data_IF_138673242008
#
_entry.id   IF_138673242008
#
_cell.length_a   1.000
_cell.length_b   1.000
_cell.length_c   1.000
_cell.angle_alpha   90.00
_cell.angle_beta   90.00
_cell.angle_gamma   90.00
#
_symmetry.space_group_name_H-M   'P 1'
#
loop_
_entity.id
_entity.type
_entity.pdbx_description
1 polymer ?
#
# COMPACT_ATOMS: atom_id res chain seq x y z
N UNK A 1 -2.50 12.33 5.71
CA UNK A 1 -3.55 12.23 4.14
C UNK A 1 -4.89 12.41 4.93
N UNK A 2 -5.58 11.35 5.83
CA UNK A 2 -6.78 11.65 6.23
C UNK A 2 -7.58 13.00 6.29
N UNK A 3 -7.18 13.67 7.51
CA UNK A 3 -7.76 14.85 7.69
C UNK A 3 -7.46 16.47 6.53
N UNK A 4 -6.13 15.90 5.33
CA UNK A 4 -6.47 16.82 4.31
C UNK A 4 -7.69 16.51 3.35
N UNK A 5 -7.62 15.52 3.17
CA UNK A 5 -9.14 15.18 2.56
C UNK A 5 -10.17 15.41 2.96
N UNK A 6 -10.38 14.81 4.40
CA UNK A 6 -11.91 15.34 4.92
C UNK A 6 -12.05 16.98 4.91
N UNK A 7 -10.94 17.77 4.98
CA UNK A 7 -10.92 19.32 5.08
C UNK A 7 -11.47 19.57 3.63
N UNK A 8 -10.77 19.17 2.77
CA UNK A 8 -11.75 19.42 1.03
C UNK A 8 -12.60 18.77 1.01
N UNK A 9 -12.95 18.15 1.37
CA UNK A 9 -14.66 17.47 1.15
C UNK A 9 -15.46 18.21 1.95
N UNK A 10 -15.11 19.07 2.92
CA UNK A 10 -15.97 19.69 3.81
C UNK A 10 -15.78 21.39 3.10
N UNK A 11 -14.70 21.60 2.50
CA UNK A 11 -14.58 23.36 1.67
C UNK A 11 -13.88 23.94 3.14
N UNK A 12 -13.22 23.29 4.14
CA UNK A 12 -12.22 23.75 5.05
C UNK A 12 -11.13 24.28 4.61
N UNK A 13 -10.38 24.92 5.05
CA UNK A 13 -9.35 25.74 4.88
C UNK A 13 -8.39 25.79 5.76
N UNK A 14 -7.45 25.76 5.45
CA UNK A 14 -6.66 26.30 7.01
C UNK A 14 -7.04 27.77 7.84
N UNK A 15 -7.75 28.73 6.89
CA UNK A 15 -8.03 30.31 7.41
C UNK A 15 -9.25 30.00 8.63
N UNK A 16 -10.13 28.81 8.35
CA UNK A 16 -11.28 28.66 9.33
C UNK A 16 -11.43 28.50 10.57
N UNK A 17 -9.42 28.20 10.67
CA UNK A 17 -9.42 27.45 12.39
C UNK A 17 -10.38 26.87 12.97
N UNK A 18 -11.34 25.96 11.89
CA UNK A 18 -11.63 24.63 12.58
C UNK A 18 -10.65 23.24 12.97
N UNK A 19 -11.35 23.16 14.05
CA UNK A 19 -10.29 21.87 14.58
C UNK A 19 -10.58 20.27 13.67
N UNK A 20 -9.66 19.79 13.51
CA UNK A 20 -9.92 18.85 12.66
C UNK A 20 -10.92 17.85 14.03
N UNK A 21 -10.65 17.68 15.21
CA UNK A 21 -11.88 16.71 15.52
C UNK A 21 -13.40 16.87 15.11
N UNK A 22 -13.50 18.38 14.94
CA UNK A 22 -14.88 18.75 14.40
C UNK A 22 -14.71 18.20 13.45
N UNK A 23 -13.88 18.43 12.43
CA UNK A 23 -14.17 17.93 11.19
C UNK A 23 -14.50 16.47 10.89
N UNK A 24 -13.69 15.40 11.90
CA UNK A 24 -13.94 14.23 11.99
C UNK A 24 -15.17 13.62 12.69
N UNK A 25 -15.43 14.65 13.64
CA UNK A 25 -17.47 14.20 14.14
C UNK A 25 -17.94 14.03 12.87
N UNK A 26 -18.09 15.36 11.85
CA UNK A 26 -19.12 15.78 11.08
C UNK A 26 -18.87 14.45 10.12
N UNK A 27 -18.15 13.66 9.80
CA UNK A 27 -17.74 12.84 9.11
C UNK A 27 -18.31 11.54 9.76
N UNK A 28 -18.35 11.41 10.95
CA UNK A 28 -18.03 10.18 11.73
C UNK A 28 -16.69 9.25 11.88
N UNK A 29 -15.61 9.88 11.41
CA UNK A 29 -14.33 9.45 11.12
C UNK A 29 -13.67 9.08 12.15
N UNK A 30 -13.37 7.80 12.71
CA UNK A 30 -12.35 7.64 14.42
C UNK A 30 -11.13 8.27 13.90
N UNK A 31 -10.18 8.95 14.61
CA UNK A 31 -8.96 9.23 14.40
C UNK A 31 -8.33 8.05 14.15
N UNK A 32 -6.87 8.15 13.02
CA UNK A 32 -6.41 7.29 12.70
C UNK A 32 -5.81 6.25 13.84
N UNK A 33 -5.12 7.07 14.86
CA UNK A 33 -4.46 6.78 15.81
C UNK A 33 -5.25 6.05 16.80
N UNK A 34 -5.95 5.80 16.58
CA UNK A 34 -7.09 4.59 17.66
C UNK A 34 -7.49 3.73 16.78
N UNK A 35 -7.61 3.93 15.66
CA UNK A 35 -8.20 2.70 14.97
C UNK A 35 -6.71 1.75 14.82
N UNK A 36 -5.27 2.43 14.83
CA UNK A 36 -4.12 1.65 15.00
C UNK A 36 -3.64 1.13 16.57
N UNK A 37 -4.17 1.82 17.20
CA UNK A 37 -4.26 1.15 18.57
C UNK A 37 -5.48 -0.05 18.83
N UNK A 38 -6.25 0.52 18.62
CA UNK A 38 -7.59 -0.65 18.32
C UNK A 38 -6.61 -2.51 17.60
N UNK A 39 -6.41 -2.02 16.76
CA UNK A 39 -5.54 -3.32 15.82
C UNK A 39 -4.48 -3.88 16.26
N UNK A 40 -3.96 -2.52 16.84
CA UNK A 40 -2.89 -3.58 17.94
C UNK A 40 -2.98 -4.21 19.40
N UNK A 41 -4.09 -3.72 19.65
CA UNK A 41 -4.94 -4.48 20.97
C UNK A 41 -5.43 -5.89 20.78
N UNK A 42 -6.05 -5.72 19.22
CA UNK A 42 -6.88 -7.05 19.00
C UNK A 42 -5.76 -8.21 18.56
N UNK A 43 -4.47 -7.70 18.08
CA UNK A 43 -3.23 -8.09 17.78
C UNK A 43 -2.89 -8.87 19.17
N UNK A 44 -2.83 -8.23 20.33
CA UNK A 44 -2.14 -8.27 21.62
C UNK A 44 -2.88 -9.36 22.11
N UNK A 45 -4.37 -9.60 22.25
CA UNK A 45 -4.91 -9.95 21.98
C UNK A 45 -5.41 -11.62 21.98
N UNK A 46 -4.84 -11.70 20.63
CA UNK A 46 -4.53 -13.24 19.48
C UNK A 46 -3.61 -13.53 19.89
N UNK A 47 -2.45 -12.54 20.24
CA UNK A 47 -1.23 -13.74 20.83
C UNK A 47 -1.58 -14.04 22.03
N UNK A 48 -2.40 -13.56 23.27
CA UNK A 48 -2.32 -14.08 24.17
C UNK A 48 -3.64 -15.15 24.12
N UNK A 49 -3.93 -15.20 23.51
CA UNK A 49 -5.04 -16.45 23.26
C UNK A 49 -4.32 -17.62 22.89
N UNK A 50 -3.68 -17.07 22.03
CA UNK A 50 -2.38 -18.14 21.22
C UNK A 50 -1.98 -19.51 22.18
N UNK A 51 -1.53 -20.67 21.95
CA UNK A 51 -1.16 -21.49 22.31
C UNK A 51 0.14 -21.04 22.80
N UNK A 52 0.91 -21.98 23.77
CA UNK A 52 2.17 -21.63 24.19
C UNK A 52 3.37 -22.31 23.16
N UNK A 53 2.59 -23.13 22.35
CA UNK A 53 3.86 -23.77 21.02
C UNK A 53 3.82 -22.73 20.24
N UNK A 54 3.52 -22.03 20.05
CA UNK A 54 3.30 -20.70 18.97
C UNK A 54 4.17 -19.52 18.68
N UNK A 55 5.18 -19.28 18.12
CA UNK A 55 5.99 -18.49 17.93
C UNK A 55 5.67 -17.32 18.29
N UNK A 56 4.62 -16.92 18.05
CA UNK A 56 3.91 -15.28 18.46
C UNK A 56 4.16 -15.61 20.28
N UNK A 57 3.34 -16.34 20.57
CA UNK A 57 3.44 -16.78 22.36
C UNK A 57 4.78 -16.71 22.67
N UNK A 58 5.78 -17.85 22.40
CA UNK A 58 6.81 -17.75 22.82
C UNK A 58 7.68 -16.50 22.62
N UNK A 59 7.38 -15.82 21.40
CA UNK A 59 7.87 -14.27 20.81
C UNK A 59 7.73 -13.54 22.21
N UNK A 60 6.59 -13.66 23.18
CA UNK A 60 6.06 -12.48 23.84
C UNK A 60 7.11 -13.38 25.47
N UNK A 61 7.34 -14.59 25.84
CA UNK A 61 7.41 -14.90 26.52
C UNK A 61 9.18 -14.81 27.14
N UNK A 62 10.30 -14.60 25.47
CA UNK A 62 11.48 -14.63 25.73
C UNK A 62 11.85 -13.62 26.12
N UNK A 63 12.51 -13.64 27.49
CA UNK A 63 13.60 -12.55 27.96
C UNK A 63 14.79 -12.71 27.20
N UNK A 64 15.05 -11.75 26.64
CA UNK A 64 15.95 -11.48 25.22
C UNK A 64 17.60 -11.12 25.95
N UNK A 65 17.43 -10.77 27.36
CA UNK A 65 18.65 -11.12 27.99
C UNK A 65 18.99 -11.82 28.78
N UNK A 66 18.21 -12.74 28.80
CA UNK A 66 18.88 -13.83 30.01
C UNK A 66 19.28 -15.54 29.40
N UNK A 67 18.00 -15.26 27.97
CA UNK A 67 18.13 -16.95 27.31
C UNK A 67 19.33 -17.05 26.66
N UNK A 68 20.08 -17.63 26.09
CA UNK A 68 21.36 -18.07 25.54
C UNK A 68 20.60 -18.21 23.95
N UNK A 69 19.65 -19.25 23.97
CA UNK A 69 18.62 -19.67 22.98
C UNK A 69 17.84 -18.81 22.16
N UNK A 70 17.64 -17.71 23.16
CA UNK A 70 16.65 -16.49 22.53
C UNK A 70 17.61 -16.06 21.37
N UNK A 71 19.03 -15.45 21.49
CA UNK A 71 19.86 -14.91 21.11
C UNK A 71 20.38 -15.31 19.79
N UNK A 72 20.70 -16.62 20.06
CA UNK A 72 21.26 -17.41 18.73
C UNK A 72 19.96 -17.27 17.61
N UNK A 73 18.56 -17.77 18.08
CA UNK A 73 17.00 -17.42 17.52
C UNK A 73 16.72 -16.17 16.88
N UNK A 74 17.22 -14.63 17.72
CA UNK A 74 17.15 -13.44 17.24
C UNK A 74 18.08 -13.49 15.77
N UNK A 75 19.49 -13.89 15.94
CA UNK A 75 20.57 -13.72 15.03
C UNK A 75 20.10 -14.58 13.95
N UNK A 76 19.64 -15.71 14.04
CA UNK A 76 19.09 -16.44 12.76
C UNK A 76 17.74 -15.40 12.32
N UNK A 77 16.79 -15.01 12.81
CA UNK A 77 15.47 -14.36 12.44
C UNK A 77 16.17 -12.90 12.07
N UNK A 78 17.07 -12.50 12.17
CA UNK A 78 17.57 -10.90 11.60
C UNK A 78 18.40 -11.40 9.99
N UNK A 79 18.88 -12.48 9.85
CA UNK A 79 19.54 -12.96 8.64
C UNK A 79 18.60 -13.06 7.83
N UNK A 80 17.63 -13.85 7.86
CA UNK A 80 16.58 -14.28 6.90
C UNK A 80 15.57 -13.02 6.75
N UNK A 81 15.49 -12.20 7.65
CA UNK A 81 14.43 -11.05 7.60
C UNK A 81 15.32 -9.75 7.02
N UNK A 82 16.77 -9.79 7.15
CA UNK A 82 17.52 -9.22 6.23
C UNK A 82 17.83 -9.49 4.64
N UNK A 83 17.99 -10.56 4.61
CA UNK A 83 17.50 -11.50 3.18
C UNK A 83 16.32 -11.00 2.35
N UNK A 84 15.01 -10.90 3.05
CA UNK A 84 13.73 -10.53 2.93
C UNK A 84 13.19 -9.34 2.71
N UNK A 85 14.53 -8.74 3.44
CA UNK A 85 14.24 -7.05 3.46
C UNK A 85 14.93 -6.36 2.07
N UNK A 86 16.11 -6.99 2.06
CA UNK A 86 17.12 -6.66 0.62
C UNK A 86 16.29 -7.04 -0.38
N UNK A 87 15.12 -8.20 -0.58
CA UNK A 87 14.66 -8.51 -2.00
C UNK A 87 13.56 -7.52 -1.74
N UNK A 88 12.75 -7.13 -0.54
CA UNK A 88 11.50 -6.47 -0.44
C UNK A 88 11.95 -5.10 -1.22
N UNK A 89 12.94 -4.79 -0.85
CA UNK A 89 13.72 -3.32 -1.21
C UNK A 89 14.24 -3.46 -2.51
N UNK A 90 14.92 -4.24 -3.40
CA UNK A 90 14.95 -4.58 -4.80
C UNK A 90 13.93 -4.79 -5.43
N UNK A 91 12.58 -5.07 -4.90
CA UNK A 91 11.48 -5.39 -5.94
C UNK A 91 10.55 -4.09 -5.70
N UNK A 92 10.73 -3.49 -4.76
CA UNK A 92 10.54 -1.87 -4.59
C UNK A 92 11.10 -0.84 -6.18
N UNK A 93 12.28 -1.05 -5.50
CA UNK A 93 13.13 0.17 -6.57
C UNK A 93 13.05 -0.26 -7.42
N UNK A 94 12.89 -1.92 -8.29
CA UNK A 94 12.48 -2.55 -9.83
C UNK A 94 11.20 -2.15 -10.65
N UNK A 95 9.82 -1.85 -9.23
CA UNK A 95 8.70 -2.25 -9.67
C UNK A 95 8.64 -0.54 -10.54
N UNK A 96 8.80 0.43 -10.52
CA UNK A 96 8.60 1.33 -11.33
C UNK A 96 9.26 1.32 -12.54
N UNK A 97 10.52 0.84 -12.88
CA UNK A 97 11.10 0.82 -14.19
C UNK A 97 10.14 -0.67 -14.98
N UNK A 98 9.77 -2.18 -14.33
CA UNK A 98 9.53 -3.22 -15.01
C UNK A 98 7.79 -2.43 -15.19
N UNK A 99 7.11 -1.79 -14.42
CA UNK A 99 5.81 -1.40 -14.77
C UNK A 99 6.47 0.04 -15.86
N UNK A 100 7.15 0.56 -16.03
CA UNK A 100 6.88 1.26 -17.09
C UNK A 100 7.94 0.28 -18.54
N UNK A 101 8.55 -0.49 -18.68
CA UNK A 101 8.41 -1.28 -19.47
C UNK A 101 7.32 -2.58 -20.28
N UNK A 102 6.81 -2.85 -19.24
CA UNK A 102 5.53 -3.31 -19.54
C UNK A 102 4.68 -3.14 -20.14
N UNK A 103 3.88 -1.74 -19.73
CA UNK A 103 3.51 -0.63 -20.21
C UNK A 103 3.77 -0.24 -21.29
N UNK A 104 5.19 -0.03 -21.59
CA UNK A 104 5.35 0.59 -23.31
C UNK A 104 5.46 -1.00 -24.31
N UNK A 105 5.19 -1.80 -24.01
CA UNK A 105 5.67 -3.46 -24.59
C UNK A 105 4.02 -3.43 -24.72
N UNK A 106 2.74 -3.06 -24.01
CA UNK A 106 1.56 -3.34 -24.43
C UNK A 106 1.04 -2.52 -25.39
N UNK A 107 1.73 -0.77 -25.16
CA UNK A 107 1.40 -0.20 -26.31
C UNK A 107 1.60 -0.57 -27.66
N UNK A 108 2.90 -1.03 -27.31
CA UNK A 108 3.30 -1.35 -29.14
C UNK A 108 2.42 -2.68 -29.74
N UNK A 109 2.75 -3.34 -29.11
CA UNK A 109 1.17 -4.77 -29.70
C UNK A 109 0.16 -3.97 -30.30
N UNK A 110 -0.49 -3.53 -29.21
CA UNK A 110 -1.85 -2.25 -29.38
C UNK A 110 -1.68 -1.60 -30.58
N UNK A 111 -0.59 -1.05 -31.01
CA UNK A 111 0.00 -0.16 -32.29
C UNK A 111 -0.08 -1.23 -33.03
N UNK A 112 0.07 -1.91 -33.21
CA UNK A 112 0.62 -3.20 -34.27
C UNK A 112 -0.66 -3.69 -34.30
N UNK A 113 -1.66 -3.59 -33.55
CA UNK A 113 -2.65 -4.28 -34.57
C UNK A 113 -3.79 -2.84 -35.19
N UNK A 114 -3.39 -1.45 -34.61
CA UNK A 114 -4.06 -0.88 -35.87
C UNK A 114 -4.62 0.01 -34.59
N UNK A 115 -4.87 -0.02 -33.32
CA UNK A 115 -5.80 0.94 -32.71
C UNK A 115 -4.98 2.07 -32.21
N UNK A 116 -5.71 3.28 -32.18
CA UNK A 116 -5.17 4.34 -31.79
C UNK A 116 -5.13 4.44 -29.77
N UNK A 117 -4.30 4.76 -29.43
CA UNK A 117 -3.71 4.12 -28.17
C UNK A 117 -3.09 6.02 -27.56
N UNK A 118 -3.93 5.93 -25.98
CA UNK A 118 -3.71 6.88 -25.72
C UNK A 118 -3.27 6.72 -24.09
N UNK A 119 -2.07 7.07 -23.45
CA UNK A 119 -1.40 6.91 -21.86
C UNK A 119 -1.53 7.98 -21.49
N UNK A 120 -2.60 7.80 -20.06
CA UNK A 120 -3.06 9.17 -19.50
C UNK A 120 -3.12 8.47 -18.13
N UNK A 121 -2.78 9.88 -17.67
CA UNK A 121 -2.83 9.73 -15.99
C UNK A 121 -4.46 10.30 -15.33
N UNK A 122 -4.35 9.35 -14.23
CA UNK A 122 -5.64 9.09 -13.98
C UNK A 122 -5.31 9.93 -12.32
N UNK A 123 -4.14 9.70 -12.31
CA UNK A 123 -3.43 10.79 -10.59
C UNK A 123 -2.36 11.56 -10.78
N UNK A 124 -2.15 12.56 -10.36
CA UNK A 124 -0.84 13.05 -9.98
C UNK A 124 -0.36 12.38 -9.37
N UNK A 125 1.60 12.25 -9.68
CA UNK A 125 2.37 11.17 -10.26
C UNK A 125 2.79 11.22 -8.24
N UNK A 126 2.61 12.46 -7.73
CA UNK A 126 3.17 12.68 -6.24
C UNK A 126 2.29 11.94 -5.02
N UNK A 127 1.03 11.59 -5.73
CA UNK A 127 -0.31 11.03 -4.87
C UNK A 127 0.03 9.39 -5.12
N UNK A 128 -0.01 9.03 -6.28
CA UNK A 128 0.61 7.71 -6.38
C UNK A 128 1.63 7.47 -8.01
N UNK A 129 2.86 6.72 -7.53
CA UNK A 129 3.44 6.43 -8.21
C UNK A 129 2.80 5.49 -9.87
N UNK A 130 2.02 4.43 -9.67
CA UNK A 130 0.76 3.51 -10.23
C UNK A 130 0.00 4.51 -10.57
N UNK A 131 0.11 5.61 -11.31
CA UNK A 131 -1.20 6.88 -12.21
C UNK A 131 -1.28 6.54 -13.07
N UNK A 132 -0.87 5.47 -14.30
CA UNK A 132 -0.80 5.63 -15.83
C UNK A 132 -2.23 4.75 -16.17
N UNK A 133 -3.12 4.84 -17.04
CA UNK A 133 -4.06 4.06 -17.69
C UNK A 133 -3.71 3.79 -19.08
N UNK A 134 -3.71 2.71 -20.13
CA UNK A 134 -3.71 3.20 -21.56
C UNK A 134 -5.52 2.76 -21.98
N UNK A 135 -5.51 3.82 -22.62
CA UNK A 135 -6.45 3.82 -23.41
C UNK A 135 -6.86 3.17 -25.06
N UNK A 136 -7.29 2.25 -25.45
CA UNK A 136 -6.95 2.38 -26.65
C UNK A 136 -8.34 2.00 -27.55
N UNK A 137 -8.52 2.81 -28.33
CA UNK A 137 -9.67 3.35 -29.19
C UNK A 137 -9.88 2.39 -30.27
N UNK A 138 -10.48 0.90 -30.25
CA UNK A 138 -10.73 0.56 -31.50
C UNK A 138 -11.32 1.45 -32.72
N UNK A 139 -10.78 1.53 -33.71
CA UNK A 139 -11.90 2.18 -35.05
C UNK A 139 -12.67 0.91 -35.76
N UNK A 140 -13.91 1.86 -35.46
CA UNK A 140 -15.00 1.39 -35.81
C UNK A 140 -14.64 0.45 -37.23
N UNK A 141 -14.87 -0.63 -37.61
CA UNK A 141 -14.79 -1.51 -38.59
C UNK A 141 -15.59 -1.14 -39.42
N UNK A 142 -15.26 -0.49 -40.58
CA UNK A 142 -16.12 -0.84 -41.86
C UNK A 142 -16.73 -1.70 -42.85
N UNK A 143 -17.93 -2.26 -41.45
CA UNK A 143 -18.36 -3.50 -42.23
C UNK A 143 -18.94 -3.47 -43.36
N UNK A 144 -18.24 -3.41 -44.35
CA UNK A 144 -18.63 -4.02 -45.59
C UNK A 144 -19.82 -5.17 -45.77
N UNK A 145 -21.12 -4.43 -45.52
CA UNK A 145 -22.55 -5.24 -45.80
C UNK A 145 -22.47 -5.60 -47.53
N UNK A 146 -22.46 -7.09 -47.77
CA UNK A 146 -22.60 -7.25 -49.70
C UNK A 146 -22.30 -6.82 -50.65
#
# INVERSE_FOLDING_TARGET
>A
METKMLRWTAGVTRLDRVRNDSIRQRFGVTPMFEKMREARLRWYGHVLRANNDTVRKNGLNLDVGADANAKEVLNSVDVEWSRRLVMLCLRLLFAPMVEHVVIADRMHFLRERGHRIHRVPLFEPKISPRNTVIIAVKEPSVQGEE
#
